data_IF_006545450913
#
_entry.id   IF_006545450913
#
_cell.length_a   1.000
_cell.length_b   1.000
_cell.length_c   1.000
_cell.angle_alpha   90.00
_cell.angle_beta   90.00
_cell.angle_gamma   90.00
#
_symmetry.space_group_name_H-M   'P 1'
#
loop_
_entity.id
_entity.type
_entity.pdbx_description
1 polymer ?
#
# COMPACT_ATOMS: atom_id res chain seq x y z
N UNK A 1 66.14 12.99 21.80
CA UNK A 1 65.21 12.69 22.94
C UNK A 1 64.24 12.75 22.98
N UNK A 2 62.72 12.84 22.18
CA UNK A 2 61.87 13.07 22.10
C UNK A 2 61.13 12.62 23.41
N UNK A 3 60.08 12.82 24.40
CA UNK A 3 59.50 12.39 25.72
C UNK A 3 58.31 11.80 25.27
N UNK A 4 58.10 10.79 25.22
CA UNK A 4 56.82 9.84 24.58
C UNK A 4 55.66 10.03 25.97
N UNK A 5 55.66 10.74 26.88
CA UNK A 5 54.49 10.51 27.93
C UNK A 5 53.73 10.96 28.11
N UNK A 6 53.53 12.06 27.05
CA UNK A 6 52.20 12.81 27.35
C UNK A 6 51.19 12.70 26.43
N UNK A 7 50.92 11.42 25.90
CA UNK A 7 50.05 10.49 24.68
C UNK A 7 48.70 10.24 25.85
N UNK A 8 47.52 11.01 25.82
CA UNK A 8 46.40 10.67 26.17
C UNK A 8 45.35 11.21 24.75
N UNK A 9 45.30 9.56 24.47
CA UNK A 9 44.32 9.59 23.25
C UNK A 9 42.87 9.51 23.84
N UNK A 10 42.23 11.00 23.28
CA UNK A 10 40.88 11.36 23.41
C UNK A 10 40.39 10.48 22.74
N UNK A 11 39.28 9.53 23.80
CA UNK A 11 38.37 8.89 23.16
C UNK A 11 37.61 9.00 21.71
N UNK A 12 38.00 8.11 20.89
CA UNK A 12 37.62 8.82 19.26
C UNK A 12 35.85 8.75 19.38
N UNK A 13 35.54 10.43 19.41
CA UNK A 13 34.19 10.48 19.26
C UNK A 13 32.89 9.94 18.45
N UNK A 14 32.46 9.02 19.00
CA UNK A 14 31.47 8.35 18.22
C UNK A 14 31.16 9.34 16.87
N UNK A 15 31.37 9.17 15.85
CA UNK A 15 30.89 10.03 14.27
C UNK A 15 29.54 9.74 14.07
N UNK A 16 28.89 11.21 13.81
CA UNK A 16 27.26 10.70 14.00
C UNK A 16 27.30 10.26 12.58
N UNK A 17 26.74 9.32 12.78
CA UNK A 17 26.64 8.86 11.30
C UNK A 17 25.11 9.40 10.58
N UNK A 18 25.41 9.58 9.36
CA UNK A 18 24.44 11.13 8.97
C UNK A 18 23.14 10.44 9.04
N UNK A 19 22.71 9.50 8.78
CA UNK A 19 21.21 8.66 8.75
C UNK A 19 20.82 7.93 10.54
N UNK A 20 21.67 8.36 11.40
CA UNK A 20 20.85 8.13 13.06
C UNK A 20 19.93 9.01 13.19
N UNK A 21 18.40 8.37 12.77
CA UNK A 21 17.25 8.97 13.05
C UNK A 21 17.52 9.89 14.33
N UNK A 22 17.11 10.92 14.73
CA UNK A 22 16.87 11.73 15.98
C UNK A 22 15.55 11.05 16.47
N UNK A 23 15.29 10.58 17.23
CA UNK A 23 14.31 10.30 18.02
C UNK A 23 13.73 11.91 18.95
N UNK A 24 12.92 12.70 18.19
CA UNK A 24 12.65 14.00 18.45
C UNK A 24 10.99 13.56 17.90
N UNK A 25 10.35 14.36 18.85
CA UNK A 25 8.75 14.91 18.43
C UNK A 25 8.56 14.86 16.96
N UNK A 26 9.28 15.57 15.82
CA UNK A 26 9.12 15.40 15.01
C UNK A 26 9.12 14.09 13.80
N UNK A 27 9.94 13.02 14.64
CA UNK A 27 10.38 11.68 13.27
C UNK A 27 8.85 10.53 13.94
N UNK A 28 8.26 11.20 14.63
CA UNK A 28 7.03 10.29 14.90
C UNK A 28 5.81 10.95 14.45
N UNK A 29 6.00 12.22 13.89
CA UNK A 29 5.12 13.18 13.24
C UNK A 29 5.24 12.67 11.41
N UNK A 30 6.42 12.42 11.21
CA UNK A 30 7.51 12.24 9.66
C UNK A 30 6.52 10.56 9.52
N UNK A 31 6.44 9.64 10.47
CA UNK A 31 6.30 8.65 10.05
C UNK A 31 4.74 8.51 10.35
N UNK A 32 3.78 9.32 11.04
CA UNK A 32 2.50 9.33 10.88
C UNK A 32 2.09 9.90 9.21
N UNK A 33 2.71 10.51 9.39
CA UNK A 33 1.93 11.44 7.50
C UNK A 33 2.57 10.59 6.23
N UNK A 34 4.10 9.79 6.72
CA UNK A 34 4.11 8.78 5.98
C UNK A 34 3.24 7.59 5.66
N UNK A 35 2.97 7.13 6.73
CA UNK A 35 1.61 5.99 7.20
C UNK A 35 0.98 6.76 6.04
N UNK A 36 0.14 7.69 6.67
CA UNK A 36 -0.81 7.75 5.95
C UNK A 36 -1.16 8.24 4.30
N UNK A 37 -0.27 8.85 3.77
CA UNK A 37 0.36 9.26 2.64
C UNK A 37 0.24 7.54 2.12
N UNK A 38 0.96 6.31 2.40
CA UNK A 38 1.15 5.43 1.72
C UNK A 38 -0.36 4.74 1.76
N UNK A 39 -0.94 4.49 2.95
CA UNK A 39 -2.26 3.67 3.21
C UNK A 39 -3.17 4.42 2.17
N UNK A 40 -3.13 5.64 2.04
CA UNK A 40 -4.45 6.70 1.41
C UNK A 40 -4.01 6.43 -0.39
N UNK A 41 -3.02 6.49 -0.82
CA UNK A 41 -2.49 5.60 -2.04
C UNK A 41 -2.88 4.30 -2.40
N UNK A 42 -2.65 3.52 -1.30
CA UNK A 42 -2.93 1.99 -1.58
C UNK A 42 -5.08 2.13 -2.04
N UNK A 43 -5.37 2.71 -0.96
CA UNK A 43 -6.88 2.52 -0.57
C UNK A 43 -7.61 3.29 -1.91
N UNK A 44 -6.76 4.18 -2.44
CA UNK A 44 -7.45 4.65 -3.27
C UNK A 44 -7.22 4.23 -5.19
N UNK A 45 -6.27 3.54 -5.07
CA UNK A 45 -5.62 2.33 -5.37
C UNK A 45 -6.76 1.40 -6.02
N UNK A 46 -6.69 0.42 -4.84
CA UNK A 46 -7.84 -0.64 -4.82
C UNK A 46 -9.48 0.02 -5.29
N UNK A 47 -10.16 1.37 -4.57
CA UNK A 47 -11.22 2.04 -4.75
C UNK A 47 -11.45 1.84 -6.45
N UNK A 48 -10.10 2.48 -7.16
CA UNK A 48 -10.03 3.11 -8.76
C UNK A 48 -10.40 1.70 -9.32
N UNK A 49 -10.24 0.17 -9.30
CA UNK A 49 -10.50 -1.05 -9.40
C UNK A 49 -11.93 -1.78 -8.88
N UNK A 50 -12.70 -1.02 -8.25
CA UNK A 50 -13.83 -1.22 -8.03
C UNK A 50 -14.72 -0.80 -8.95
N UNK A 51 -13.82 0.45 -9.63
CA UNK A 51 -14.95 1.17 -10.61
C UNK A 51 -15.49 0.17 -12.02
N UNK A 52 -14.75 -0.84 -12.15
CA UNK A 52 -14.73 -1.53 -13.47
C UNK A 52 -15.36 -2.78 -12.70
N UNK A 53 -15.89 -2.84 -11.62
CA UNK A 53 -17.00 -3.51 -10.96
C UNK A 53 -18.27 -3.45 -12.23
N UNK A 54 -18.74 -2.15 -12.67
CA UNK A 54 -19.76 -2.06 -13.80
C UNK A 54 -19.46 -2.69 -15.35
N UNK A 55 -18.45 -2.82 -15.19
CA UNK A 55 -17.59 -3.28 -16.72
C UNK A 55 -18.15 -4.61 -17.56
N UNK A 56 -18.35 -4.94 -18.51
CA UNK A 56 -19.17 -6.12 -19.17
C UNK A 56 -17.86 -7.13 -19.08
N UNK A 57 -18.03 -8.07 -18.00
CA UNK A 57 -17.08 -9.41 -17.88
C UNK A 57 -17.76 -10.29 -18.53
N UNK A 58 -16.57 -11.17 -19.55
CA UNK A 58 -17.02 -12.86 -20.56
C UNK A 58 -18.28 -13.62 -19.21
N UNK A 59 -17.86 -13.60 -18.07
CA UNK A 59 -18.76 -14.54 -16.73
C UNK A 59 -19.08 -13.76 -15.33
N UNK A 60 -19.79 -14.10 -14.86
CA UNK A 60 -20.86 -13.59 -13.84
C UNK A 60 -19.34 -14.22 -12.61
N UNK A 61 -18.68 -15.01 -12.95
CA UNK A 61 -17.71 -15.33 -11.97
C UNK A 61 -16.61 -14.79 -11.65
N UNK A 62 -16.00 -14.12 -13.27
CA UNK A 62 -14.79 -12.97 -12.81
C UNK A 62 -15.43 -12.04 -12.58
N UNK A 63 -16.64 -11.46 -12.85
CA UNK A 63 -17.03 -10.48 -12.14
C UNK A 63 -16.74 -10.51 -10.92
N UNK A 64 -17.26 -11.08 -10.11
CA UNK A 64 -17.10 -11.65 -8.49
C UNK A 64 -16.16 -11.93 -8.15
N UNK A 65 -14.41 -12.08 -8.66
CA UNK A 65 -13.77 -12.13 -8.52
C UNK A 65 -13.09 -10.87 -8.70
N UNK A 66 -13.12 -10.36 -9.49
CA UNK A 66 -13.17 -8.96 -9.94
C UNK A 66 -12.96 -8.04 -8.45
N UNK A 67 -14.75 -8.02 -7.94
CA UNK A 67 -14.96 -7.44 -7.19
C UNK A 67 -14.61 -7.68 -5.68
N UNK A 68 -14.40 -9.14 -5.42
CA UNK A 68 -13.74 -9.30 -3.99
C UNK A 68 -12.31 -8.84 -4.20
N UNK A 69 -11.79 -9.20 -4.99
CA UNK A 69 -10.22 -8.93 -5.06
C UNK A 69 -9.65 -7.33 -5.36
N UNK A 70 -10.93 -6.32 -5.59
CA UNK A 70 -11.00 -4.96 -5.41
C UNK A 70 -11.06 -4.51 -4.33
N UNK A 71 -11.96 -5.28 -2.86
CA UNK A 71 -12.12 -5.36 -1.83
C UNK A 71 -11.57 -5.43 -1.03
N UNK A 72 -10.78 -6.64 -0.91
CA UNK A 72 -9.55 -7.01 -0.32
C UNK A 72 -8.15 -5.61 -0.73
N UNK A 73 -8.09 -5.75 -2.19
CA UNK A 73 -6.82 -4.56 -2.22
C UNK A 73 -6.55 -3.17 -1.48
N UNK A 74 -8.09 -3.00 -1.85
CA UNK A 74 -9.16 -1.62 -0.89
C UNK A 74 -8.60 -1.59 0.95
N UNK A 75 -9.27 -2.60 1.23
CA UNK A 75 -9.42 -2.82 2.75
C UNK A 75 -7.88 -3.42 3.84
N UNK A 76 -7.24 -4.39 2.95
CA UNK A 76 -5.94 -5.03 3.87
C UNK A 76 -5.10 -4.21 4.07
N UNK A 77 -4.54 -3.38 3.27
CA UNK A 77 -3.75 -2.16 3.46
C UNK A 77 -3.75 -1.52 4.73
N UNK A 78 -5.18 -1.06 4.86
CA UNK A 78 -5.66 -0.21 6.04
C UNK A 78 -5.40 -0.74 7.01
N UNK A 79 -6.07 -1.78 7.08
CA UNK A 79 -6.18 -3.10 8.53
C UNK A 79 -5.04 -3.34 9.08
N UNK A 80 -3.72 -3.52 8.26
CA UNK A 80 -2.41 -4.46 8.14
C UNK A 80 -1.92 -2.22 9.10
N UNK A 81 -2.06 -1.73 7.82
CA UNK A 81 -1.31 -0.41 8.78
C UNK A 81 -1.94 0.32 9.99
N UNK A 82 -3.30 -0.08 10.33
CA UNK A 82 -4.04 0.07 11.81
C UNK A 82 -3.39 -0.84 13.00
N UNK A 83 -3.01 -2.22 12.29
CA UNK A 83 -2.82 -3.20 13.52
C UNK A 83 -1.87 -2.37 13.59
N UNK A 84 -0.56 -2.22 12.88
CA UNK A 84 0.86 -1.82 13.31
C UNK A 84 0.54 -0.36 14.11
N UNK A 85 0.04 0.26 13.67
CA UNK A 85 -0.50 1.76 14.19
C UNK A 85 -0.57 1.02 15.79
N UNK A 86 -1.52 0.15 15.73
CA UNK A 86 -2.26 -0.29 17.43
C UNK A 86 -0.67 -0.60 18.13
N UNK A 87 -0.12 -1.50 17.78
CA UNK A 87 1.55 -1.56 18.82
C UNK A 87 2.25 -0.97 18.49
N UNK A 88 2.63 0.52 17.82
CA UNK A 88 3.33 0.62 17.60
C UNK A 88 3.35 2.44 18.26
N UNK A 89 2.34 2.98 18.12
CA UNK A 89 2.08 4.47 17.54
C UNK A 89 1.08 4.94 18.87
N UNK A 90 1.47 4.29 20.09
CA UNK A 90 0.98 4.82 21.24
C UNK A 90 -0.24 4.89 21.19
N UNK A 91 -1.50 4.61 21.34
CA UNK A 91 -2.83 4.67 21.66
C UNK A 91 -3.47 6.13 21.33
N UNK A 92 -4.93 5.82 20.70
CA UNK A 92 -6.21 6.78 20.45
C UNK A 92 -6.91 5.76 19.80
N UNK A 93 -7.21 4.48 19.28
CA UNK A 93 -8.22 3.51 19.47
C UNK A 93 -8.91 2.94 20.55
N UNK A 94 -9.53 2.43 20.24
CA UNK A 94 -11.01 1.65 21.30
C UNK A 94 -10.42 0.49 21.91
N UNK A 95 -10.70 0.66 23.10
CA UNK A 95 -10.81 -0.48 24.27
C UNK A 95 -10.33 -2.19 23.00
N UNK A 96 -12.15 -2.22 22.31
CA UNK A 96 -12.39 -3.08 21.79
C UNK A 96 -11.46 -3.88 20.80
N UNK A 97 -10.67 -2.53 19.82
CA UNK A 97 -10.15 -3.05 18.63
C UNK A 97 -8.54 -3.45 19.29
N UNK A 98 -7.95 -2.83 20.38
CA UNK A 98 -7.05 -3.24 20.95
C UNK A 98 -6.94 -4.94 21.59
N UNK A 99 -7.91 -5.36 22.01
CA UNK A 99 -8.02 -6.66 23.05
C UNK A 99 -8.26 -7.40 21.62
N UNK A 100 -8.84 -7.17 19.96
CA UNK A 100 -8.58 -8.28 19.28
C UNK A 100 -7.60 -8.04 18.63
N UNK A 101 -6.34 -7.10 18.38
CA UNK A 101 -5.49 -7.08 17.81
C UNK A 101 -4.31 -7.53 18.55
N UNK A 102 -4.39 -7.80 20.30
CA UNK A 102 -3.31 -8.22 20.86
C UNK A 102 -3.53 -9.75 20.84
N UNK A 103 -4.75 -10.34 20.97
CA UNK A 103 -5.22 -11.51 20.80
C UNK A 103 -4.58 -12.15 19.87
N UNK A 104 -4.83 -12.02 18.41
CA UNK A 104 -4.46 -12.70 17.05
C UNK A 104 -2.92 -12.64 16.21
N UNK A 105 -2.47 -11.95 17.58
CA UNK A 105 -0.81 -11.96 17.30
C UNK A 105 -0.64 -12.17 15.86
N UNK A 106 0.59 -12.49 15.19
CA UNK A 106 1.16 -12.25 14.09
C UNK A 106 0.65 -12.69 13.00
N UNK A 107 -0.35 -14.00 13.05
CA UNK A 107 -0.89 -14.60 12.36
C UNK A 107 -1.42 -13.87 11.25
N UNK A 108 -2.75 -12.99 11.75
CA UNK A 108 -3.84 -11.73 11.07
C UNK A 108 -2.81 -11.29 9.94
N UNK A 109 -2.12 -10.22 10.32
CA UNK A 109 -1.45 -9.46 9.70
C UNK A 109 -0.45 -10.26 8.10
N UNK A 110 0.09 -11.59 8.78
CA UNK A 110 0.60 -12.34 7.72
C UNK A 110 -0.71 -12.87 6.56
N UNK A 111 -1.72 -13.42 7.12
CA UNK A 111 -2.59 -13.92 6.46
C UNK A 111 -3.23 -12.58 5.40
N UNK A 112 -3.29 -11.70 5.80
CA UNK A 112 -3.91 -10.26 5.47
C UNK A 112 -2.70 -9.89 4.27
N UNK A 113 -1.88 -10.06 4.36
CA UNK A 113 -0.30 -10.17 3.18
C UNK A 113 -0.60 -11.04 2.26
N UNK A 114 -1.12 -11.94 2.64
CA UNK A 114 -1.18 -13.31 1.48
C UNK A 114 -2.35 -13.14 0.66
N UNK A 115 -3.93 -12.66 1.29
CA UNK A 115 -5.04 -12.50 0.84
C UNK A 115 -4.73 -11.27 -0.36
N UNK A 116 -4.03 -10.43 0.23
CA UNK A 116 -3.50 -8.91 -0.64
C UNK A 116 -3.01 -9.24 -2.25
N UNK A 117 -1.63 -10.04 -1.40
CA UNK A 117 -1.04 -10.73 -2.87
C UNK A 117 -1.71 -11.53 -3.78
N UNK A 118 -2.46 -12.46 -3.31
CA UNK A 118 -3.50 -13.32 -4.27
C UNK A 118 -4.68 -12.32 -4.82
N UNK A 119 -5.10 -11.56 -4.56
CA UNK A 119 -6.11 -10.45 -4.68
C UNK A 119 -5.58 -9.80 -5.81
N UNK A 120 -4.09 -9.32 -5.62
CA UNK A 120 -3.89 -8.61 -6.65
C UNK A 120 -3.03 -9.13 -7.94
N UNK A 121 -3.01 -10.53 -7.71
CA UNK A 121 -2.39 -11.52 -8.81
C UNK A 121 -4.04 -11.71 -9.60
N UNK A 122 -4.87 -11.96 -8.89
CA UNK A 122 -6.29 -11.97 -9.70
C UNK A 122 -6.87 -10.82 -10.37
N UNK A 123 -6.67 -9.63 -9.72
CA UNK A 123 -6.69 -8.57 -10.58
C UNK A 123 -5.81 -8.21 -12.08
N UNK A 124 -4.72 -8.93 -12.13
CA UNK A 124 -4.00 -8.32 -13.27
C UNK A 124 -4.49 -9.81 -14.36
N UNK A 125 -4.41 -10.97 -13.71
CA UNK A 125 -5.07 -12.03 -14.73
C UNK A 125 -6.37 -11.83 -15.26
N UNK A 126 -7.40 -10.96 -14.68
CA UNK A 126 -8.70 -10.76 -15.11
C UNK A 126 -8.29 -9.67 -15.59
N UNK A 127 -7.24 -8.73 -15.72
CA UNK A 127 -7.42 -7.05 -16.41
C UNK A 127 -6.86 -7.69 -17.84
N UNK A 128 -6.04 -8.94 -17.81
CA UNK A 128 -5.82 -8.89 -18.99
C UNK A 128 -6.27 -9.78 -20.09
N UNK A 129 -7.37 -10.40 -18.94
CA UNK A 129 -8.42 -11.34 -19.85
C UNK A 129 -9.66 -10.37 -20.37
N UNK A 130 -10.33 -9.58 -19.82
CA UNK A 130 -10.79 -8.33 -19.92
C UNK A 130 -10.71 -7.61 -21.41
N UNK A 131 -9.08 -6.98 -21.57
CA UNK A 131 -8.48 -7.02 -22.27
C UNK A 131 -7.90 -7.36 -23.41
N UNK A 132 -8.23 -8.74 -23.41
CA UNK A 132 -8.31 -9.82 -24.62
C UNK A 132 -9.76 -9.78 -25.23
N UNK A 133 -10.94 -9.87 -24.06
CA UNK A 133 -11.99 -10.04 -24.70
C UNK A 133 -12.67 -8.80 -25.14
N UNK A 134 -11.78 -7.47 -25.41
CA UNK A 134 -12.54 -6.31 -25.69
C UNK A 134 -13.24 -6.70 -27.23
N UNK A 135 -14.77 -5.74 -27.28
CA UNK A 135 -15.55 -5.88 -28.21
C UNK A 135 -14.78 -5.34 -29.48
N UNK A 136 -14.98 -6.32 -30.57
CA UNK A 136 -14.48 -5.72 -31.78
C UNK A 136 -14.65 -4.04 -32.36
N UNK A 137 -15.52 -3.54 -32.00
CA UNK A 137 -15.52 -1.93 -31.86
C UNK A 137 -14.40 -1.19 -31.50
N UNK A 138 -13.62 -1.74 -30.46
CA UNK A 138 -12.53 -1.09 -29.80
C UNK A 138 -11.21 -1.48 -30.48
N UNK A 139 -11.22 -2.44 -31.63
CA UNK A 139 -10.33 -2.24 -32.70
C UNK A 139 -10.55 -1.87 -34.25
N UNK A 140 -11.98 -1.16 -33.99
CA UNK A 140 -12.25 -0.32 -35.17
C UNK A 140 -11.53 1.22 -35.07
N UNK A 141 -10.91 1.76 -36.01
CA UNK A 141 -10.11 2.36 -36.05
C UNK A 141 -11.40 3.71 -36.13
N UNK A 142 -11.04 4.54 -34.85
CA UNK A 142 -12.09 5.94 -34.13
C UNK A 142 -11.34 6.85 -35.42
N UNK A 143 -12.18 7.09 -36.67
CA UNK A 143 -12.21 7.79 -37.79
C UNK A 143 -11.86 8.95 -36.89
N UNK A 144 -11.19 10.06 -36.55
CA UNK A 144 -10.90 11.17 -36.35
C UNK A 144 -11.12 12.36 -36.84
N UNK A 145 -10.94 12.51 -38.17
CA UNK A 145 -11.55 13.35 -39.30
C UNK A 145 -12.98 13.78 -39.35
N UNK A 146 -14.11 12.56 -38.81
CA UNK A 146 -15.15 13.37 -38.35
C UNK A 146 -15.04 14.22 -37.37
N UNK A 147 -14.71 14.38 -36.33
CA UNK A 147 -14.75 15.21 -35.02
C UNK A 147 -14.10 17.27 -35.77
N UNK A 148 -13.42 16.55 -36.96
CA UNK A 148 -13.03 18.02 -37.80
C UNK A 148 -14.29 18.82 -38.53
N UNK A 149 -14.87 19.92 -37.28
CA UNK A 149 -16.02 20.87 -38.43
C UNK A 149 -15.52 20.70 -39.14
N UNK A 150 -16.27 20.11 -40.53
CA UNK A 150 -16.03 21.17 -42.13
C UNK A 150 -16.36 22.37 -42.37
N UNK A 151 -15.19 23.27 -42.26
CA UNK A 151 -16.29 24.50 -42.92
C UNK A 151 -15.72 24.51 -44.26
#
# INVERSE_FOLDING_TARGET
MMDLREWNPKPMTRVATFHSGRDGPDSTLELRVRALLMTGVAFVFGAIHGIAWSFDFPTTAERTVWGISSIITMCAPVLIASWYANHWLGRRISSAWRWLTQKTGLALPIAMCLLYLFSRLALLVEAFTTLRSLPNGAYQTVIWTTFIPHL
#
